data_IF_890466438209
#
_entry.id   IF_890466438209
#
_cell.length_a   1.000
_cell.length_b   1.000
_cell.length_c   1.000
_cell.angle_alpha   90.00
_cell.angle_beta   90.00
_cell.angle_gamma   90.00
#
_symmetry.space_group_name_H-M   'P 1'
#
loop_
_entity.id
_entity.type
_entity.pdbx_description
1 polymer ?
#
# COMPACT_ATOMS: atom_id res chain seq x y z
N UNK A 1 13.36 -12.93 -0.91
CA UNK A 1 14.25 -11.42 -0.67
C UNK A 1 13.32 -10.81 -2.21
N UNK A 2 13.28 -9.57 -1.89
CA UNK A 2 12.60 -8.90 -3.07
C UNK A 2 14.68 -8.38 -3.70
N UNK A 3 14.36 -8.65 -5.00
CA UNK A 3 15.12 -8.56 -5.92
C UNK A 3 15.14 -7.22 -6.54
N UNK A 4 15.77 -6.05 -6.24
CA UNK A 4 15.49 -4.87 -6.92
C UNK A 4 16.65 -4.56 -7.89
N UNK A 5 16.45 -3.47 -9.28
CA UNK A 5 17.31 -3.10 -10.08
C UNK A 5 17.61 -1.37 -9.65
N UNK A 6 18.46 -0.96 -9.53
CA UNK A 6 18.45 0.51 -9.57
C UNK A 6 19.80 1.02 -10.33
N UNK A 7 19.02 2.46 -11.40
CA UNK A 7 19.83 3.03 -12.02
C UNK A 7 19.75 4.43 -11.80
N UNK A 8 21.00 4.94 -12.08
CA UNK A 8 21.49 6.52 -11.58
C UNK A 8 21.89 7.11 -12.87
N UNK A 9 21.22 8.47 -13.26
CA UNK A 9 21.77 9.47 -14.51
C UNK A 9 23.19 9.78 -13.90
N UNK A 10 23.59 9.75 -12.96
CA UNK A 10 24.76 10.61 -11.95
C UNK A 10 25.99 9.42 -12.28
N UNK A 11 27.21 9.28 -12.01
CA UNK A 11 28.41 8.27 -12.06
C UNK A 11 28.74 8.57 -10.43
N UNK A 12 29.31 7.13 -10.11
CA UNK A 12 29.38 7.35 -8.78
C UNK A 12 30.73 5.64 -8.69
N UNK A 13 31.52 6.48 -8.02
CA UNK A 13 32.47 5.36 -7.60
C UNK A 13 32.08 4.23 -6.47
N UNK A 14 31.80 4.25 -5.84
CA UNK A 14 31.18 3.33 -5.23
C UNK A 14 29.57 2.87 -5.73
N UNK A 15 29.45 1.43 -5.62
CA UNK A 15 27.87 0.45 -5.81
C UNK A 15 26.92 1.36 -5.13
N UNK A 16 25.81 2.06 -6.22
CA UNK A 16 24.90 2.74 -5.86
C UNK A 16 24.11 1.99 -4.53
N UNK A 17 23.41 0.54 -5.13
CA UNK A 17 23.13 -0.67 -4.47
C UNK A 17 23.39 -0.29 -3.00
N UNK A 18 24.27 -0.06 -2.19
CA UNK A 18 24.62 0.29 -0.88
C UNK A 18 24.06 1.26 -0.56
N UNK A 19 23.78 1.95 -0.92
CA UNK A 19 22.87 3.50 -0.61
C UNK A 19 21.47 3.13 -0.02
N UNK A 20 20.90 1.49 -0.85
CA UNK A 20 19.87 1.02 -1.01
C UNK A 20 19.71 0.44 0.07
N UNK A 21 18.69 0.55 1.26
CA UNK A 21 17.95 -0.41 2.19
C UNK A 21 16.54 -0.75 2.24
N UNK A 22 16.09 -2.15 1.99
CA UNK A 22 14.63 -2.53 1.89
C UNK A 22 14.20 -3.27 3.16
N UNK A 23 12.49 -3.06 3.89
CA UNK A 23 12.10 -3.04 4.79
C UNK A 23 10.60 -2.82 4.39
N UNK A 24 10.38 -4.50 5.12
CA UNK A 24 9.00 -5.34 5.13
C UNK A 24 7.67 -5.05 5.94
N UNK A 25 8.32 -4.23 7.20
CA UNK A 25 7.78 -4.04 8.51
C UNK A 25 7.52 -2.46 9.02
N UNK A 26 6.54 -1.94 9.39
CA UNK A 26 6.38 -0.59 9.77
C UNK A 26 7.06 0.02 10.65
N UNK A 27 8.38 -0.67 10.84
CA UNK A 27 9.48 -0.54 12.03
C UNK A 27 9.29 0.87 11.94
N UNK A 28 9.22 2.08 13.12
CA UNK A 28 9.59 3.41 13.04
C UNK A 28 11.15 3.27 12.91
N UNK A 29 11.10 4.22 11.52
CA UNK A 29 12.86 3.84 11.33
C UNK A 29 13.35 5.78 11.57
N UNK A 30 14.01 5.52 13.11
CA UNK A 30 15.45 6.71 13.60
C UNK A 30 16.14 6.86 12.56
N UNK A 31 16.71 8.15 12.28
CA UNK A 31 17.97 8.55 11.51
C UNK A 31 19.09 7.63 11.35
N UNK A 32 19.85 7.72 13.35
CA UNK A 32 20.41 6.87 13.41
C UNK A 32 21.16 5.64 12.98
N UNK A 33 19.97 5.10 12.50
CA UNK A 33 19.97 3.76 11.68
C UNK A 33 20.02 3.54 9.71
N UNK A 34 20.28 5.19 9.71
CA UNK A 34 19.76 5.63 8.37
C UNK A 34 21.20 6.19 7.27
N UNK A 35 22.07 5.95 8.03
CA UNK A 35 23.02 7.32 7.58
C UNK A 35 24.89 6.11 7.95
N UNK A 36 25.03 5.29 7.13
CA UNK A 36 26.66 4.54 7.79
C UNK A 36 27.54 5.24 6.77
N UNK A 37 28.55 5.32 6.91
CA UNK A 37 29.78 5.80 6.02
C UNK A 37 29.91 5.16 4.95
N UNK A 38 29.66 3.67 4.91
CA UNK A 38 29.04 3.00 3.78
C UNK A 38 28.30 2.88 2.91
N UNK A 39 27.21 3.46 2.99
CA UNK A 39 25.94 4.07 2.47
C UNK A 39 26.27 5.26 1.62
N UNK A 40 26.81 6.24 2.60
CA UNK A 40 26.99 7.23 1.57
C UNK A 40 27.52 7.51 0.44
N UNK A 41 27.21 7.84 -0.75
CA UNK A 41 27.76 7.91 -2.39
C UNK A 41 27.70 8.74 -2.86
N UNK A 42 28.52 9.49 -3.45
CA UNK A 42 28.67 10.38 -4.80
C UNK A 42 28.18 10.92 -5.65
N UNK A 43 27.68 11.09 -6.10
CA UNK A 43 26.92 11.21 -7.50
C UNK A 43 27.51 12.25 -7.96
N UNK A 44 28.22 11.96 -9.61
CA UNK A 44 28.77 13.60 -10.23
C UNK A 44 27.87 13.36 -11.54
N UNK A 45 27.95 14.41 -12.11
CA UNK A 45 27.51 14.30 -13.52
C UNK A 45 28.57 14.38 -14.55
N UNK A 46 28.71 13.22 -15.42
CA UNK A 46 29.35 13.20 -16.13
C UNK A 46 29.38 13.99 -17.76
N UNK A 47 28.01 14.02 -17.74
CA UNK A 47 27.77 14.44 -19.80
C UNK A 47 26.70 15.81 -19.58
N UNK A 48 25.99 16.27 -18.28
CA UNK A 48 25.74 17.96 -18.55
C UNK A 48 25.29 18.48 -17.15
N UNK A 49 26.06 19.28 -16.95
CA UNK A 49 26.24 19.81 -15.42
C UNK A 49 24.82 20.84 -15.31
N UNK A 50 23.66 21.22 -16.01
CA UNK A 50 22.70 21.46 -16.22
C UNK A 50 21.12 20.26 -15.85
N UNK A 51 22.12 18.91 -16.04
CA UNK A 51 20.43 17.88 -15.68
C UNK A 51 20.73 18.00 -14.58
N UNK A 52 19.55 17.76 -13.48
CA UNK A 52 19.40 17.21 -12.69
C UNK A 52 19.30 15.53 -12.23
N UNK A 53 19.81 15.28 -11.10
CA UNK A 53 20.56 13.58 -10.99
C UNK A 53 18.72 13.16 -10.76
N UNK A 54 18.84 11.72 -11.54
CA UNK A 54 17.50 10.85 -11.49
C UNK A 54 18.17 9.68 -10.77
N UNK A 55 17.03 9.10 -9.93
CA UNK A 55 17.41 7.86 -9.55
C UNK A 55 16.11 6.65 -10.20
N UNK A 56 16.68 5.93 -10.46
CA UNK A 56 15.20 4.86 -11.04
C UNK A 56 15.40 3.37 -10.31
N UNK A 57 14.29 3.17 -9.12
CA UNK A 57 14.80 1.91 -8.31
C UNK A 57 13.20 1.07 -8.77
N UNK A 58 13.47 0.00 -9.76
CA UNK A 58 12.62 -1.56 -10.02
C UNK A 58 12.51 -2.98 -8.80
N UNK A 59 11.60 -2.68 -8.71
CA UNK A 59 11.25 -4.27 -7.41
C UNK A 59 11.05 -5.05 -8.85
N UNK A 60 11.63 -6.46 -8.60
CA UNK A 60 11.51 -7.15 -10.17
C UNK A 60 10.10 -7.61 -10.34
N UNK A 61 9.05 -8.17 -11.03
CA UNK A 61 7.94 -8.52 -11.20
C UNK A 61 7.49 -9.89 -10.63
N UNK A 62 8.24 -10.97 -10.18
CA UNK A 62 8.04 -11.98 -9.39
C UNK A 62 8.21 -11.56 -8.38
N UNK A 63 8.41 -10.45 -7.44
CA UNK A 63 8.21 -9.83 -6.28
C UNK A 63 6.03 -9.92 -5.77
N UNK A 64 5.82 -10.18 -4.71
CA UNK A 64 4.98 -9.85 -4.48
C UNK A 64 4.63 -8.93 -3.50
N UNK A 65 5.68 -8.08 -3.40
CA UNK A 65 5.84 -7.00 -2.80
C UNK A 65 6.37 -5.75 -3.72
N UNK A 66 5.10 -4.39 -3.17
CA UNK A 66 5.22 -2.88 -3.63
C UNK A 66 6.15 -2.16 -2.73
N UNK A 67 6.79 -0.85 -3.13
CA UNK A 67 7.29 -0.02 -2.54
C UNK A 67 6.12 0.98 -2.08
N UNK A 68 5.57 1.34 -0.90
CA UNK A 68 4.85 1.35 -0.32
C UNK A 68 5.33 3.10 0.29
N UNK A 69 6.36 3.10 0.60
CA UNK A 69 7.41 4.17 1.35
C UNK A 69 8.51 4.50 1.29
N UNK A 70 8.73 5.44 1.13
CA UNK A 70 10.40 5.66 0.66
C UNK A 70 10.48 7.11 1.79
N UNK A 71 12.12 6.98 2.29
CA UNK A 71 12.96 7.55 3.18
C UNK A 71 13.96 7.87 2.41
N UNK A 72 14.76 9.40 2.65
CA UNK A 72 15.84 9.51 1.99
C UNK A 72 16.34 10.40 2.64
N UNK A 73 17.90 10.62 2.80
CA UNK A 73 19.09 11.37 2.51
C UNK A 73 19.66 12.05 2.44
N UNK A 74 19.96 13.21 1.26
CA UNK A 74 20.51 13.44 0.61
C UNK A 74 20.93 14.80 0.81
N UNK A 75 22.00 15.56 0.13
CA UNK A 75 22.10 16.74 0.17
C UNK A 75 20.81 17.82 -1.07
N UNK A 76 19.89 17.06 -1.30
CA UNK A 76 19.19 17.66 -2.43
C UNK A 76 17.20 17.88 -1.03
N UNK A 77 17.41 19.81 -1.16
CA UNK A 77 16.38 19.58 -0.53
C UNK A 77 14.82 19.64 -1.30
N UNK A 78 14.79 19.47 -2.35
CA UNK A 78 13.77 19.45 -3.09
C UNK A 78 13.72 18.31 -4.11
N UNK A 79 12.95 16.97 -4.21
CA UNK A 79 12.82 15.88 -4.32
C UNK A 79 11.65 15.55 -5.01
N UNK A 80 11.73 15.54 -6.39
CA UNK A 80 10.53 15.10 -7.39
C UNK A 80 10.21 13.49 -7.69
N UNK A 81 8.95 13.08 -7.54
CA UNK A 81 9.01 11.71 -7.56
C UNK A 81 7.81 11.25 -8.43
N UNK A 82 7.88 10.23 -9.63
CA UNK A 82 7.77 9.44 -10.42
C UNK A 82 7.59 8.16 -10.32
N UNK A 83 6.28 7.61 -11.16
CA UNK A 83 6.27 6.86 -11.23
C UNK A 83 6.69 5.73 -12.32
N UNK A 84 5.82 4.49 -12.76
CA UNK A 84 6.60 3.47 -13.73
C UNK A 84 6.44 4.05 -14.77
N UNK A 85 5.13 4.92 -15.05
CA UNK A 85 4.85 5.59 -16.60
C UNK A 85 5.42 7.16 -16.94
N UNK A 86 6.82 7.30 -15.75
CA UNK A 86 6.96 8.71 -15.98
C UNK A 86 5.34 9.73 -15.69
N UNK A 87 4.84 9.20 -14.93
CA UNK A 87 3.41 9.86 -14.07
C UNK A 87 4.16 10.84 -12.99
N UNK A 88 3.70 11.85 -12.80
CA UNK A 88 4.36 12.89 -11.76
C UNK A 88 3.25 12.30 -10.27
N UNK A 89 4.06 12.02 -8.99
CA UNK A 89 3.31 11.72 -8.15
C UNK A 89 3.01 12.66 -7.34
N UNK A 90 4.65 13.26 -6.84
CA UNK A 90 4.48 14.25 -5.92
C UNK A 90 5.77 14.88 -5.64
N UNK A 91 5.73 16.20 -5.31
CA UNK A 91 7.38 16.87 -4.94
C UNK A 91 7.21 16.94 -3.32
N UNK A 92 8.46 16.46 -2.77
CA UNK A 92 8.82 16.67 -1.51
C UNK A 92 9.95 17.58 -0.93
N UNK A 93 9.06 18.55 0.18
CA UNK A 93 10.17 19.65 0.51
C UNK A 93 11.05 18.51 1.97
N UNK A 94 12.17 18.68 1.50
CA UNK A 94 13.53 17.73 2.64
C UNK A 94 13.63 18.77 4.08
N UNK A 95 13.26 17.95 5.31
CA UNK A 95 13.62 18.43 6.45
C UNK A 95 15.35 19.04 6.47
N UNK A 96 15.62 19.91 6.73
CA UNK A 96 17.13 20.11 7.23
C UNK A 96 17.25 19.28 8.33
N UNK A 97 18.71 18.52 8.31
CA UNK A 97 19.23 17.51 9.44
C UNK A 97 20.04 18.49 10.72
N UNK A 98 21.26 18.16 9.45
CA UNK A 98 23.01 19.05 9.80
C UNK A 98 23.49 19.33 8.59
N UNK A 99 24.93 20.08 9.00
CA UNK A 99 25.42 20.58 7.79
C UNK A 99 27.06 19.00 7.96
N UNK A 100 27.28 18.69 7.19
CA UNK A 100 28.43 17.61 7.46
C UNK A 100 29.11 17.98 6.28
N UNK A 101 30.71 18.21 6.90
CA UNK A 101 31.33 18.93 5.77
C UNK A 101 31.31 20.19 4.87
N UNK A 102 30.76 20.71 5.18
CA UNK A 102 30.13 22.28 4.40
C UNK A 102 28.78 21.90 3.54
N UNK A 103 28.21 20.63 3.99
CA UNK A 103 27.18 19.70 2.77
C UNK A 103 25.82 19.75 3.86
N UNK A 104 25.16 20.43 3.39
CA UNK A 104 23.70 20.50 3.92
C UNK A 104 23.18 19.35 3.73
N UNK A 105 22.80 18.63 4.66
CA UNK A 105 22.08 17.08 5.12
C UNK A 105 20.25 17.57 4.83
N UNK A 106 19.71 16.67 4.23
CA UNK A 106 18.22 17.11 4.22
C UNK A 106 17.48 15.11 4.34
N UNK A 107 16.83 15.05 5.01
CA UNK A 107 15.62 14.17 5.05
C UNK A 107 14.83 14.24 4.85
N UNK A 108 13.92 13.26 3.73
CA UNK A 108 12.49 13.02 3.15
C UNK A 108 11.91 12.23 3.60
N UNK A 109 10.82 11.57 4.49
CA UNK A 109 10.44 10.55 4.50
C UNK A 109 8.54 10.64 4.14
N UNK A 110 8.42 10.06 3.27
CA UNK A 110 6.87 10.08 2.41
C UNK A 110 5.80 8.64 1.82
N UNK A 111 5.10 8.26 1.82
CA UNK A 111 4.06 7.30 1.86
C UNK A 111 3.87 8.03 0.01
N UNK A 112 4.18 6.97 -0.60
CA UNK A 112 3.56 6.75 -1.78
C UNK A 112 2.57 5.82 -2.32
N UNK A 113 1.74 5.90 -3.52
CA UNK A 113 0.65 4.73 -3.66
C UNK A 113 1.48 3.28 -4.39
N UNK A 114 1.43 2.34 -3.68
CA UNK A 114 2.11 1.27 -3.94
C UNK A 114 2.69 0.96 -5.55
N UNK A 115 3.54 0.59 -5.65
CA UNK A 115 4.18 0.49 -6.80
C UNK A 115 5.53 -0.18 -6.64
N UNK A 116 5.89 -0.57 -8.42
CA UNK A 116 6.90 -2.03 -8.67
C UNK A 116 8.06 -0.96 -8.64
N UNK A 117 7.57 0.63 -9.25
CA UNK A 117 9.06 0.78 -9.87
C UNK A 117 8.81 2.91 -8.91
N UNK A 118 9.98 3.34 -9.04
CA UNK A 118 9.79 4.20 -8.66
C UNK A 118 11.17 5.34 -9.06
N UNK A 119 10.49 6.65 -9.67
CA UNK A 119 11.92 7.37 -10.31
C UNK A 119 11.85 8.69 -9.30
N UNK A 120 13.08 9.07 -8.68
CA UNK A 120 13.65 10.11 -8.09
C UNK A 120 14.16 10.45 -8.73
N UNK A 121 14.03 12.49 -9.08
CA UNK A 121 14.35 13.39 -9.25
C UNK A 121 14.71 14.60 -7.86
N UNK A 122 16.38 14.43 -7.92
CA UNK A 122 16.95 15.54 -7.19
C UNK A 122 17.14 17.01 -7.85
N UNK A 123 16.11 17.55 -7.34
CA UNK A 123 15.95 19.19 -7.74
C UNK A 123 16.65 19.92 -7.00
N UNK A 124 16.97 21.43 -7.22
CA UNK A 124 17.46 22.23 -7.14
C UNK A 124 18.79 21.89 -6.22
N UNK A 125 19.61 21.34 -6.39
CA UNK A 125 20.70 21.27 -5.67
C UNK A 125 21.82 22.51 -5.85
N UNK A 126 22.53 22.56 -4.37
CA UNK A 126 23.72 23.35 -4.10
C UNK A 126 24.55 23.46 -5.27
N UNK A 127 25.61 22.09 -5.78
CA UNK A 127 26.07 22.03 -6.67
C UNK A 127 25.42 21.87 -7.50
N UNK A 128 25.54 22.36 -9.03
CA UNK A 128 25.40 21.82 -10.41
C UNK A 128 25.52 20.43 -10.99
N UNK A 129 26.76 19.80 -10.36
CA UNK A 129 27.29 18.56 -10.68
C UNK A 129 27.95 17.96 -9.74
N UNK A 130 27.86 17.98 -8.73
CA UNK A 130 27.81 16.69 -7.55
C UNK A 130 26.48 16.27 -6.41
N UNK A 131 26.38 15.67 -5.75
CA UNK A 131 25.77 15.37 -4.56
C UNK A 131 25.80 14.56 -3.89
N UNK A 132 25.58 14.69 -2.42
CA UNK A 132 25.90 13.61 -1.15
C UNK A 132 24.13 12.91 -1.49
N UNK A 133 24.26 11.36 -1.71
CA UNK A 133 23.47 10.51 -1.24
C UNK A 133 23.94 9.87 -0.25
N UNK A 134 23.60 10.00 1.28
CA UNK A 134 23.51 9.39 2.34
C UNK A 134 22.99 7.93 2.41
N UNK A 135 21.55 7.94 2.08
CA UNK A 135 20.63 6.65 1.78
C UNK A 135 19.87 6.50 1.38
N UNK A 136 19.02 5.67 1.11
CA UNK A 136 17.68 5.40 0.44
C UNK A 136 16.98 4.11 1.20
N UNK A 137 15.76 4.48 1.72
CA UNK A 137 14.81 3.15 2.22
C UNK A 137 13.92 3.47 1.63
N UNK A 138 13.82 2.06 1.22
CA UNK A 138 12.34 1.30 0.78
C UNK A 138 11.16 0.57 1.76
N UNK A 139 10.41 0.89 2.14
CA UNK A 139 9.30 -0.02 3.00
C UNK A 139 8.38 -0.42 1.49
N UNK A 140 8.49 -1.87 1.55
CA UNK A 140 7.70 -2.69 1.20
C UNK A 140 6.41 -3.20 1.29
N UNK A 141 5.46 -3.30 0.61
CA UNK A 141 3.97 -4.01 1.28
C UNK A 141 3.80 -4.50 0.24
N UNK A 142 3.13 -6.10 0.93
CA UNK A 142 2.67 -7.00 0.35
C UNK A 142 1.56 -6.54 -0.64
N UNK A 143 1.42 -7.20 -2.24
CA UNK A 143 0.21 -6.37 -2.52
C UNK A 143 -0.51 -7.83 -2.29
N UNK A 144 -1.59 -7.27 -2.21
CA UNK A 144 -3.12 -8.04 -2.11
C UNK A 144 -3.62 -8.48 -3.30
N UNK A 145 -3.64 -8.25 -4.73
CA UNK A 145 -3.82 -8.56 -6.10
C UNK A 145 -3.56 -10.21 -6.08
N UNK A 146 -2.28 -10.56 -5.43
CA UNK A 146 -2.42 -12.27 -5.89
C UNK A 146 -3.31 -13.10 -5.27
N UNK A 147 -4.37 -12.37 -4.15
CA UNK A 147 -5.15 -13.23 -3.09
C UNK A 147 -6.69 -13.48 -4.41
N UNK A 148 -6.79 -12.30 -5.03
CA UNK A 148 -8.14 -12.24 -6.21
C UNK A 148 -7.30 -13.69 -6.90
N UNK A 149 -6.48 -13.45 -7.40
CA UNK A 149 -5.99 -14.56 -8.41
C UNK A 149 -6.02 -16.11 -7.87
N UNK A 150 -5.46 -15.88 -6.80
CA UNK A 150 -5.75 -17.37 -6.14
C UNK A 150 -6.79 -17.76 -5.93
N UNK A 151 -8.17 -16.90 -5.29
CA UNK A 151 -9.34 -17.48 -5.16
C UNK A 151 -10.41 -17.31 -6.31
N UNK A 152 -9.55 -17.06 -7.53
CA UNK A 152 -10.55 -17.01 -9.15
C UNK A 152 -9.88 -18.34 -9.36
N UNK A 153 -9.36 -19.26 -8.42
CA UNK A 153 -8.83 -20.95 -8.92
C UNK A 153 -10.57 -21.72 -9.08
N UNK A 154 -11.22 -21.02 -9.43
CA UNK A 154 -12.81 -22.05 -9.96
C UNK A 154 -11.78 -23.19 -10.24
N UNK A 155 -12.30 -24.38 -10.23
CA UNK A 155 -12.24 -25.47 -10.46
C UNK A 155 -13.21 -26.07 -11.59
N UNK A 156 -13.23 -25.29 -12.36
CA UNK A 156 -13.98 -25.16 -13.96
C UNK A 156 -14.46 -26.74 -14.28
N UNK A 157 -13.62 -27.67 -14.05
CA UNK A 157 -13.74 -29.23 -14.10
C UNK A 157 -14.41 -29.78 -13.65
N UNK A 158 -14.50 -29.63 -12.40
CA UNK A 158 -15.26 -29.90 -11.16
C UNK A 158 -16.83 -29.59 -10.85
N UNK A 159 -16.46 -28.12 -11.64
CA UNK A 159 -18.24 -27.55 -11.82
C UNK A 159 -18.82 -28.34 -13.17
N UNK A 160 -18.01 -28.45 -14.19
CA UNK A 160 -18.40 -29.13 -15.21
C UNK A 160 -18.87 -30.39 -15.30
N UNK A 161 -18.17 -31.58 -14.64
CA UNK A 161 -18.67 -32.67 -14.39
C UNK A 161 -19.88 -32.94 -13.27
N UNK A 162 -20.25 -31.77 -12.62
CA UNK A 162 -21.30 -31.59 -11.80
C UNK A 162 -22.91 -31.32 -12.36
N UNK A 163 -22.36 -30.45 -13.49
CA UNK A 163 -23.24 -30.04 -14.37
C UNK A 163 -23.61 -30.59 -15.35
N UNK A 164 -22.88 -32.21 -15.93
CA UNK A 164 -22.88 -33.18 -16.72
C UNK A 164 -24.10 -34.07 -16.15
N UNK A 165 -23.53 -34.06 -14.63
CA UNK A 165 -24.28 -35.41 -14.16
C UNK A 165 -25.81 -34.60 -13.53
N UNK A 166 -26.03 -33.43 -13.89
CA UNK A 166 -27.18 -33.07 -13.36
C UNK A 166 -27.91 -33.18 -14.29
N UNK A 167 -28.56 -33.63 -15.75
CA UNK A 167 -29.24 -33.84 -16.70
C UNK A 167 -30.01 -32.80 -17.14
N UNK A 168 -29.36 -31.56 -16.20
CA UNK A 168 -30.09 -30.09 -17.26
C UNK A 168 -29.33 -29.41 -18.18
N UNK A 169 -29.75 -29.59 -19.61
CA UNK A 169 -29.58 -28.84 -20.60
C UNK A 169 -29.24 -27.09 -20.06
N UNK A 170 -27.99 -26.97 -20.54
CA UNK A 170 -26.88 -25.38 -19.76
C UNK A 170 -28.15 -24.54 -20.77
N UNK A 171 -28.48 -23.55 -19.98
CA UNK A 171 -29.08 -22.33 -21.07
C UNK A 171 -27.90 -21.73 -21.59
N UNK A 172 -28.30 -21.01 -22.91
CA UNK A 172 -27.65 -20.20 -23.82
C UNK A 172 -26.92 -19.29 -23.37
N UNK A 173 -27.34 -18.86 -22.02
CA UNK A 173 -27.17 -17.39 -21.16
C UNK A 173 -25.75 -18.04 -20.22
N UNK A 174 -26.08 -19.32 -19.90
CA UNK A 174 -25.31 -20.30 -18.76
C UNK A 174 -23.65 -20.72 -19.66
N UNK A 175 -23.89 -21.04 -21.03
CA UNK A 175 -23.19 -21.53 -21.74
C UNK A 175 -21.82 -20.23 -22.18
N UNK A 176 -22.74 -19.43 -22.37
CA UNK A 176 -21.94 -17.97 -22.58
C UNK A 176 -20.98 -17.33 -21.44
N UNK A 177 -21.47 -17.75 -20.48
CA UNK A 177 -21.09 -17.24 -19.29
C UNK A 177 -19.97 -18.17 -18.83
N UNK A 178 -19.95 -19.37 -18.73
CA UNK A 178 -19.14 -20.69 -18.71
C UNK A 178 -18.20 -20.18 -19.79
N UNK A 179 -18.40 -19.55 -21.08
CA UNK A 179 -16.85 -19.17 -22.21
C UNK A 179 -16.69 -18.14 -21.79
N UNK A 180 -17.14 -17.13 -21.02
CA UNK A 180 -16.65 -16.02 -20.58
C UNK A 180 -15.24 -16.20 -19.57
N UNK A 181 -15.88 -17.37 -18.49
CA UNK A 181 -14.97 -17.73 -17.27
C UNK A 181 -13.95 -18.33 -17.98
N UNK A 182 -13.73 -19.42 -18.95
CA UNK A 182 -12.69 -19.76 -19.60
C UNK A 182 -11.93 -19.36 -20.03
N UNK A 183 -12.29 -18.37 -20.74
CA UNK A 183 -11.33 -17.21 -21.22
C UNK A 183 -10.68 -16.09 -20.26
N UNK A 184 -11.24 -16.11 -18.78
CA UNK A 184 -10.30 -15.58 -18.00
C UNK A 184 -9.55 -16.57 -16.79
N UNK A 185 -10.19 -18.00 -16.97
CA UNK A 185 -9.24 -18.74 -15.87
C UNK A 185 -8.30 -19.56 -16.76
N UNK A 186 -7.87 -19.14 -18.31
CA UNK A 186 -6.69 -19.94 -19.47
C UNK A 186 -5.40 -18.92 -19.39
N UNK A 187 -5.31 -17.88 -18.67
CA UNK A 187 -4.26 -17.07 -18.73
C UNK A 187 -3.14 -17.13 -17.49
N UNK A 188 -2.33 -18.61 -18.34
CA UNK A 188 -1.38 -18.68 -17.45
C UNK A 188 -0.22 -18.13 -18.86
N UNK A 189 -0.66 -17.37 -19.92
CA UNK A 189 0.68 -17.47 -21.02
C UNK A 189 0.43 -16.00 -21.10
N UNK A 190 1.19 -14.85 -20.97
CA UNK A 190 2.02 -14.14 -21.26
C UNK A 190 1.55 -12.81 -22.36
N UNK A 191 -0.40 -12.75 -22.22
CA UNK A 191 -0.59 -11.73 -23.03
C UNK A 191 -1.49 -10.58 -21.97
N UNK A 192 -1.32 -9.10 -21.53
CA UNK A 192 -2.10 -8.88 -21.13
C UNK A 192 -3.48 -8.73 -21.71
N UNK A 193 -4.53 -8.75 -20.65
CA UNK A 193 -5.90 -8.87 -20.95
C UNK A 193 -5.95 -7.39 -21.03
N UNK A 194 -6.65 -7.24 -22.92
CA UNK A 194 -7.17 -6.30 -23.18
C UNK A 194 -8.02 -5.33 -22.56
N UNK A 195 -8.14 -4.67 -21.77
CA UNK A 195 -8.82 -4.07 -20.84
C UNK A 195 -10.48 -3.31 -21.75
N UNK A 196 -10.41 -3.01 -23.24
CA UNK A 196 -11.35 -2.70 -23.92
C UNK A 196 -12.31 -3.97 -24.41
N UNK A 197 -12.08 -5.48 -24.24
CA UNK A 197 -12.49 -6.31 -23.82
C UNK A 197 -13.28 -6.98 -22.98
N UNK A 198 -13.21 -6.45 -21.98
CA UNK A 198 -14.13 -5.96 -21.08
C UNK A 198 -15.21 -4.76 -20.64
N UNK A 199 -14.84 -4.06 -21.72
CA UNK A 199 -15.59 -3.08 -21.97
C UNK A 199 -16.61 -3.35 -23.07
N UNK A 200 -16.01 -4.03 -24.43
CA UNK A 200 -17.31 -4.28 -25.56
C UNK A 200 -18.34 -5.26 -25.05
N UNK A 201 -17.80 -6.21 -23.85
CA UNK A 201 -18.88 -6.95 -23.50
C UNK A 201 -20.00 -6.63 -22.50
N UNK A 202 -19.85 -5.79 -21.64
CA UNK A 202 -20.41 -5.14 -21.11
C UNK A 202 -21.26 -3.89 -21.80
N UNK A 203 -20.94 -3.28 -22.67
CA UNK A 203 -21.68 -3.00 -23.69
C UNK A 203 -22.46 -3.56 -24.56
N UNK A 204 -22.15 -4.62 -25.26
CA UNK A 204 -23.04 -5.83 -25.67
C UNK A 204 -24.13 -6.07 -24.95
N UNK A 205 -23.95 -5.69 -23.29
CA UNK A 205 -25.50 -6.70 -22.61
C UNK A 205 -26.17 -4.95 -22.79
N UNK A 206 -25.41 -4.01 -23.11
CA UNK A 206 -26.83 -2.91 -22.71
C UNK A 206 -27.33 -2.28 -24.10
N UNK A 207 -26.72 -3.10 -25.28
CA UNK A 207 -28.00 -2.51 -26.62
C UNK A 207 -28.96 -3.72 -26.61
N UNK A 208 -29.56 -4.29 -25.53
CA UNK A 208 -31.57 -4.69 -25.85
C UNK A 208 -32.32 -3.14 -25.43
N UNK A 209 -32.69 -2.63 -26.44
CA UNK A 209 -34.63 -2.43 -25.45
C UNK A 209 -34.27 -0.54 -24.94
N UNK A 210 -34.34 0.26 -25.49
CA UNK A 210 -35.29 1.62 -24.81
C UNK A 210 -34.06 2.67 -24.73
N UNK A 211 -34.52 3.91 -25.07
CA UNK A 211 -34.07 5.27 -25.58
C UNK A 211 -34.06 6.10 -24.46
N UNK A 212 -33.84 5.66 -23.08
CA UNK A 212 -33.73 6.51 -22.21
C UNK A 212 -33.03 6.39 -21.54
N UNK A 213 -31.67 6.11 -21.11
CA UNK A 213 -30.57 6.00 -19.99
C UNK A 213 -29.59 6.53 -19.94
N UNK A 214 -30.21 8.00 -19.31
CA UNK A 214 -28.95 8.63 -18.84
C UNK A 214 -29.34 9.08 -17.45
N UNK A 215 -29.89 8.30 -16.41
CA UNK A 215 -30.46 8.66 -14.85
C UNK A 215 -30.12 7.83 -14.33
N UNK A 216 -29.88 6.44 -14.77
CA UNK A 216 -30.32 4.88 -13.85
C UNK A 216 -28.53 4.38 -13.47
N UNK A 217 -27.75 4.74 -13.90
CA UNK A 217 -26.35 4.12 -13.59
C UNK A 217 -26.12 4.22 -11.78
N UNK A 218 -26.33 4.90 -11.49
CA UNK A 218 -26.54 4.98 -10.15
C UNK A 218 -27.14 3.84 -9.13
N UNK A 219 -28.15 3.61 -9.61
CA UNK A 219 -29.32 2.40 -9.02
C UNK A 219 -28.48 1.22 -9.22
N UNK A 220 -27.70 0.72 -11.02
CA UNK A 220 -27.36 -0.35 -10.59
C UNK A 220 -26.10 -0.55 -9.60
N UNK A 221 -25.10 0.34 -9.67
CA UNK A 221 -23.84 0.15 -8.66
C UNK A 221 -24.61 -0.06 -7.31
N UNK A 222 -26.05 0.11 -6.90
CA UNK A 222 -26.39 0.26 -5.67
C UNK A 222 -26.36 -1.78 -5.26
N UNK A 223 -26.55 -2.61 -6.10
CA UNK A 223 -26.66 -3.71 -6.03
C UNK A 223 -25.61 -4.53 -6.40
N UNK A 224 -24.23 -3.64 -6.22
CA UNK A 224 -22.81 -4.01 -6.56
C UNK A 224 -22.23 -3.84 -4.82
N UNK A 225 -22.44 -2.80 -4.53
CA UNK A 225 -22.12 -2.50 -3.15
C UNK A 225 -21.94 -3.50 -1.80
N UNK A 226 -23.07 -4.82 -1.88
CA UNK A 226 -23.23 -5.58 -1.45
C UNK A 226 -21.96 -6.75 -1.49
N UNK A 227 -21.29 -6.71 -2.65
CA UNK A 227 -20.30 -7.82 -3.13
C UNK A 227 -18.81 -7.65 -2.39
N UNK A 228 -19.00 -6.43 -2.57
CA UNK A 228 -17.93 -5.68 -1.82
C UNK A 228 -17.33 -5.56 -0.09
N UNK A 229 -18.13 -5.86 0.62
CA UNK A 229 -18.57 -6.22 1.61
C UNK A 229 -19.12 -7.11 2.29
N UNK A 230 -18.62 -8.64 2.15
CA UNK A 230 -18.88 -9.75 2.95
C UNK A 230 -17.07 -10.27 3.33
N UNK A 231 -17.15 -9.39 4.67
CA UNK A 231 -16.56 -10.28 5.96
C UNK A 231 -17.19 -11.29 6.50
N UNK A 232 -17.60 -12.25 7.21
CA UNK A 232 -18.44 -12.78 7.42
C UNK A 232 -19.02 -12.82 8.91
N UNK A 233 -20.15 -13.31 8.67
CA UNK A 233 -21.40 -13.64 9.61
C UNK A 233 -22.08 -12.58 9.50
N UNK A 234 -23.29 -13.20 10.11
CA UNK A 234 -24.58 -12.27 10.47
C UNK A 234 -25.78 -11.60 8.93
N UNK A 235 -25.99 -12.78 8.10
CA UNK A 235 -27.53 -12.25 7.59
C UNK A 235 -28.11 -13.81 6.96
N UNK A 236 -28.64 -14.42 8.12
CA UNK A 236 -29.97 -15.26 8.03
C UNK A 236 -31.20 -14.25 7.93
N UNK A 237 -32.02 -14.09 7.10
CA UNK A 237 -33.42 -13.66 7.05
C UNK A 237 -33.61 -11.93 6.93
N UNK A 238 -33.69 -11.76 5.27
CA UNK A 238 -34.88 -11.17 5.11
C UNK A 238 -34.85 -11.71 3.22
N UNK A 239 -35.63 -12.51 3.08
CA UNK A 239 -36.19 -13.12 1.94
C UNK A 239 -37.29 -11.85 1.90
N UNK A 240 -37.15 -11.60 0.98
CA UNK A 240 -38.97 -10.43 0.01
C UNK A 240 -39.70 -10.13 0.63
N UNK A 241 -39.69 -8.72 0.94
CA UNK A 241 -40.55 -7.80 1.08
C UNK A 241 -40.76 -7.08 -0.12
N UNK A 242 -41.72 -7.40 -1.55
CA UNK A 242 -42.25 -6.45 -2.48
C UNK A 242 -43.09 -5.81 -1.68
N UNK A 243 -42.92 -4.44 -1.46
CA UNK A 243 -44.34 -3.40 -1.06
C UNK A 243 -44.05 -1.91 -1.39
N UNK A 244 -44.76 -1.46 -2.90
CA UNK A 244 -45.65 -0.25 -3.17
C UNK A 244 -46.35 -0.29 -1.77
N UNK A 245 -45.78 0.36 -0.88
CA UNK A 245 -46.46 1.04 0.28
C UNK A 245 -46.33 2.31 1.32
N UNK A 246 -47.04 3.15 1.19
CA UNK A 246 -46.68 4.54 2.26
C UNK A 246 -46.81 4.31 3.34
N UNK A 247 -46.04 5.10 4.35
CA UNK A 247 -46.01 5.31 5.95
C UNK A 247 -45.18 3.68 6.89
N UNK A 248 -44.35 4.55 8.07
CA UNK A 248 -43.28 4.05 8.92
C UNK A 248 -42.17 4.09 8.66
N UNK A 249 -41.34 4.20 7.96
CA UNK A 249 -39.97 3.88 7.83
C UNK A 249 -39.16 4.54 9.15
N UNK A 250 -39.65 5.84 9.87
CA UNK A 250 -38.60 6.88 10.80
C UNK A 250 -38.07 5.85 11.95
N UNK A 251 -39.23 4.77 12.32
CA UNK A 251 -38.82 3.49 13.82
C UNK A 251 -37.40 2.81 13.75
N UNK A 252 -37.28 2.19 12.26
CA UNK A 252 -36.69 1.34 11.85
C UNK A 252 -35.40 1.83 11.92
N UNK A 253 -35.10 3.18 11.72
CA UNK A 253 -33.85 3.83 11.13
C UNK A 253 -33.27 4.33 12.71
N UNK A 254 -34.57 4.66 13.59
CA UNK A 254 -33.63 5.62 14.57
C UNK A 254 -33.30 3.93 15.27
N UNK A 255 -34.12 2.70 15.71
CA UNK A 255 -33.40 1.93 15.95
C UNK A 255 -32.05 1.49 15.37
N UNK A 256 -32.07 1.19 14.00
CA UNK A 256 -30.50 1.12 13.70
C UNK A 256 -29.42 2.43 14.00
N UNK A 257 -29.95 3.48 14.38
CA UNK A 257 -29.16 4.53 14.38
C UNK A 257 -28.74 4.30 16.15
N UNK A 258 -29.54 4.28 17.26
CA UNK A 258 -29.74 3.20 18.38
C UNK A 258 -28.21 2.73 18.51
N UNK A 259 -28.32 1.34 17.46
CA UNK A 259 -27.28 0.53 17.94
C UNK A 259 -25.63 0.76 17.27
N UNK A 260 -25.75 1.88 16.20
CA UNK A 260 -24.64 2.24 15.81
C UNK A 260 -24.05 3.02 16.91
N UNK A 261 -24.76 3.76 17.74
CA UNK A 261 -24.40 4.95 18.60
C UNK A 261 -23.66 3.91 19.89
N UNK A 262 -24.48 2.90 20.04
CA UNK A 262 -24.09 1.97 21.27
C UNK A 262 -22.86 1.06 21.06
N UNK A 263 -22.75 0.90 19.84
CA UNK A 263 -21.27 0.13 19.21
C UNK A 263 -20.08 0.64 18.57
N UNK A 264 -19.93 1.99 18.49
CA UNK A 264 -18.98 3.20 18.68
C UNK A 264 -18.82 3.70 20.15
N UNK A 265 -19.68 3.81 21.14
CA UNK A 265 -19.59 4.26 22.09
C UNK A 265 -18.56 2.99 22.88
N UNK A 266 -19.40 1.26 22.65
CA UNK A 266 -18.46 0.21 22.94
C UNK A 266 -16.82 -0.03 22.54
N UNK A 267 -16.99 0.33 21.21
CA UNK A 267 -15.46 0.78 20.51
C UNK A 267 -14.56 1.65 21.28
N UNK A 268 -15.07 2.72 21.42
CA UNK A 268 -14.67 3.60 21.88
C UNK A 268 -14.21 3.43 23.87
N UNK A 269 -15.00 2.90 24.72
CA UNK A 269 -14.44 2.49 25.92
C UNK A 269 -13.33 1.15 25.79
N UNK A 270 -13.28 0.32 24.67
CA UNK A 270 -12.59 -0.31 24.51
C UNK A 270 -11.16 -0.06 24.87
N UNK A 271 -11.21 0.90 23.86
CA UNK A 271 -9.93 1.57 22.35
C UNK A 271 -9.30 2.31 24.16
N UNK A 272 -10.49 2.99 24.86
CA UNK A 272 -10.03 3.65 26.07
C UNK A 272 -9.02 3.27 27.42
N UNK A 273 -9.86 2.02 27.26
CA UNK A 273 -9.37 0.90 28.75
C UNK A 273 -7.81 0.36 27.92
N UNK A 274 -7.70 -0.06 26.46
CA UNK A 274 -6.37 -0.74 26.21
C UNK A 274 -5.44 0.36 25.79
N UNK A 275 -5.80 2.05 25.86
CA UNK A 275 -4.59 2.87 25.83
C UNK A 275 -4.25 3.13 27.17
N UNK A 276 -4.94 2.71 28.25
CA UNK A 276 -4.40 3.38 29.83
C UNK A 276 -3.87 1.69 30.50
N UNK A 277 -4.48 0.60 29.55
CA UNK A 277 -3.15 -0.49 30.06
C UNK A 277 -2.14 -0.32 29.55
N UNK A 278 -1.95 0.35 28.20
CA UNK A 278 -0.52 0.55 27.94
C UNK A 278 0.06 1.39 28.35
N UNK A 279 -0.61 2.65 28.94
CA UNK A 279 0.28 3.56 29.74
C UNK A 279 0.70 2.87 30.74
N UNK A 280 0.31 2.21 31.58
CA UNK A 280 0.33 1.52 32.97
C UNK A 280 1.63 1.01 32.86
N UNK A 281 1.47 -0.03 31.61
CA UNK A 281 2.59 -0.99 31.53
C UNK A 281 3.91 0.06 31.19
N UNK A 282 3.78 0.65 30.79
CA UNK A 282 4.68 2.08 30.03
C UNK A 282 5.58 2.46 31.40
N UNK A 283 4.61 3.17 32.21
CA UNK A 283 5.05 3.35 33.36
C UNK A 283 5.61 2.20 34.66
N UNK A 284 5.02 1.18 34.42
CA UNK A 284 5.66 0.09 35.49
C UNK A 284 6.90 -0.28 34.86
N UNK A 285 7.21 -0.36 33.31
CA UNK A 285 8.59 -0.45 32.47
C UNK A 285 9.53 0.51 33.17
N UNK A 286 9.27 1.71 33.19
CA UNK A 286 10.00 3.05 33.48
C UNK A 286 10.44 2.95 34.74
N UNK A 287 9.49 2.37 35.60
CA UNK A 287 9.87 2.27 37.13
C UNK A 287 11.08 1.43 37.43
N UNK A 288 10.71 0.47 36.62
CA UNK A 288 11.79 -0.84 36.76
C UNK A 288 12.49 -0.18 36.35
N UNK A 289 12.86 0.30 35.52
CA UNK A 289 14.78 0.97 35.14
C UNK A 289 14.95 2.04 35.98
N UNK A 290 13.62 2.81 36.27
CA UNK A 290 15.07 3.40 37.61
C UNK A 290 15.08 3.17 38.60
N UNK A 291 14.67 1.96 38.97
CA UNK A 291 15.07 1.22 40.28
C UNK A 291 16.43 0.52 39.83
N UNK A 292 16.37 -0.04 39.08
CA UNK A 292 17.54 -0.77 38.70
C UNK A 292 18.74 0.40 38.80
N UNK A 293 18.84 1.50 38.28
CA UNK A 293 19.46 2.95 37.84
C UNK A 293 20.22 3.15 39.22
N UNK A 294 19.17 3.34 40.54
CA UNK A 294 19.45 3.47 41.56
C UNK A 294 19.75 1.92 42.40
N UNK A 295 19.75 1.06 42.04
CA UNK A 295 20.85 -0.10 42.20
C UNK A 295 22.06 0.14 41.93
N UNK A 296 22.10 0.48 40.71
CA UNK A 296 23.52 0.45 40.30
C UNK A 296 24.35 1.74 40.93
N UNK A 297 23.45 2.59 41.26
CA UNK A 297 24.16 3.63 41.78
C UNK A 297 24.71 3.77 42.97
N UNK A 298 23.21 2.90 44.08
CA UNK A 298 24.05 2.57 45.55
C UNK A 298 25.29 1.44 45.74
N UNK A 299 25.10 0.56 44.51
CA UNK A 299 26.54 -0.60 44.78
C UNK A 299 27.63 0.34 44.40
N UNK A 300 27.42 1.45 43.30
CA UNK A 300 28.93 1.98 43.27
C UNK A 300 29.34 3.04 44.14
N UNK A 301 28.63 3.73 44.66
CA UNK A 301 28.38 4.21 46.52
C UNK A 301 28.66 3.32 47.38
N UNK A 302 28.69 1.96 47.28
CA UNK A 302 29.54 1.24 48.18
C UNK A 302 30.75 0.72 48.30
N UNK A 303 31.12 0.89 46.84
CA UNK A 303 32.54 0.33 46.53
C UNK A 303 33.59 1.79 46.58
N UNK A 304 32.98 2.92 46.56
CA UNK A 304 33.92 3.75 46.84
C UNK A 304 34.07 4.30 48.44
N UNK A 305 33.57 3.49 49.46
CA UNK A 305 33.15 4.47 50.65
C UNK A 305 34.32 2.80 51.40
N UNK A 306 34.47 1.69 50.51
CA UNK A 306 35.58 1.23 51.35
C UNK A 306 37.02 1.78 51.05
#
# INVERSE_FOLDING_TARGET
MAVFTIFSSWDSEKKLENAVSVHYDSECTRIDNFVQLETCVELKSAKNPDSNCYIRINISESSLFLISKLSLVSEARVIELYGPNDEYISTCHAEYMDDFEDCAVYFVETMITPSSEINIKFARLKHMNRMWLYGIRLQLSQSLTTEITKLANINLKNVTDRLKDSNCTLSEKAESCRKFLQSYGVSESKYESDPQILLKVLESQNNSTTKDTSRNMSKRFHNLVPLLFKSEDIMKNVTEINCNGTLNKSSEIEDLKKYIDHKLQEIEQNLFSKIENQIEQLQNEQNQQYNNILSLLNSIHKQQSK
#
